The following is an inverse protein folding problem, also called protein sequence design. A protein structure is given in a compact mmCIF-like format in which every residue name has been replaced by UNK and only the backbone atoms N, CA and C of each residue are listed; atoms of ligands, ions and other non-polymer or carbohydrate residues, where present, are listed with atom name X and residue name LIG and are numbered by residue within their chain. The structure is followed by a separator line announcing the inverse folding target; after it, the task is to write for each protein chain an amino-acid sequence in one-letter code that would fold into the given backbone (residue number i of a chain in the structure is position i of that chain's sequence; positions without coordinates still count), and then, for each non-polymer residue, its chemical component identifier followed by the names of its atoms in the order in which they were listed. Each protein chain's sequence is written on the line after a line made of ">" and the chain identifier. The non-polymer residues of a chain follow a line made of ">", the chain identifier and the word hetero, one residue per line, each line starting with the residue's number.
data_IF_597406460218
#
_entry.id   IF_597406460218
#
_cell.length_a   1.000
_cell.length_b   1.000
_cell.length_c   1.000
_cell.angle_alpha   90.00
_cell.angle_beta   90.00
_cell.angle_gamma   90.00
#
_symmetry.space_group_name_H-M   'P 1'
#
loop_
_entity.id
_entity.type
_entity.pdbx_description
1 polymer ?
#
# COMPACT_ATOMS: atom_id res chain seq x y z
N UNK A 1 5.74 -37.88 5.51
CA UNK A 1 5.14 -36.25 5.53
C UNK A 1 5.81 -36.64 3.99
N UNK A 2 5.44 -36.90 2.54
CA UNK A 2 6.09 -36.54 1.46
C UNK A 2 5.99 -35.06 1.13
N UNK A 3 7.24 -34.34 1.00
CA UNK A 3 7.23 -33.33 0.81
C UNK A 3 6.96 -32.93 -0.58
N UNK A 4 5.74 -31.99 -1.00
CA UNK A 4 5.46 -31.53 -2.31
C UNK A 4 6.58 -30.97 -2.57
N UNK A 5 7.23 -31.63 -4.16
CA UNK A 5 8.22 -30.84 -5.00
C UNK A 5 7.42 -30.45 -5.38
N UNK A 6 8.21 -28.67 -5.74
CA UNK A 6 7.96 -27.68 -6.62
C UNK A 6 7.01 -28.65 -8.61
N UNK A 7 8.05 -29.75 -8.71
CA UNK A 7 7.36 -30.58 -10.06
C UNK A 7 5.95 -31.10 -9.51
N UNK A 8 5.36 -31.12 -8.64
CA UNK A 8 3.86 -31.88 -8.42
C UNK A 8 2.83 -30.49 -8.43
N UNK A 9 3.10 -29.26 -8.72
CA UNK A 9 2.22 -28.40 -9.18
C UNK A 9 1.86 -28.68 -10.75
N UNK A 10 0.60 -29.04 -11.05
CA UNK A 10 0.11 -29.02 -12.41
C UNK A 10 -0.45 -27.45 -13.14
N UNK A 11 0.72 -26.93 -13.50
CA UNK A 11 0.87 -25.85 -13.93
C UNK A 11 -0.09 -25.93 -15.12
N UNK A 12 -1.37 -25.38 -15.61
CA UNK A 12 -2.11 -25.09 -16.52
C UNK A 12 -1.69 -25.07 -17.88
N UNK A 13 -1.96 -25.02 -19.15
CA UNK A 13 -1.25 -24.61 -20.54
C UNK A 13 -0.91 -23.50 -20.25
N UNK A 14 -0.15 -22.41 -20.73
CA UNK A 14 -0.07 -20.99 -21.12
C UNK A 14 -1.17 -20.70 -21.66
N UNK A 15 -1.89 -21.05 -22.44
CA UNK A 15 -3.32 -20.84 -22.78
C UNK A 15 -4.78 -20.56 -21.86
N UNK A 16 -4.37 -21.79 -20.65
CA UNK A 16 -5.40 -21.21 -19.69
C UNK A 16 -5.17 -20.59 -18.37
N UNK A 17 -3.47 -20.11 -18.36
CA UNK A 17 -3.06 -19.47 -17.80
C UNK A 17 -3.27 -17.94 -18.43
N UNK A 18 -3.35 -17.54 -19.42
CA UNK A 18 -3.45 -16.56 -19.94
C UNK A 18 -5.20 -15.74 -19.92
N UNK A 19 -6.01 -17.10 -20.15
CA UNK A 19 -7.42 -17.06 -19.99
C UNK A 19 -7.39 -16.44 -18.42
N UNK A 20 -6.84 -16.91 -17.61
CA UNK A 20 -7.40 -17.27 -16.26
C UNK A 20 -6.48 -15.53 -15.62
N UNK A 21 -5.65 -14.67 -16.20
CA UNK A 21 -5.30 -13.57 -15.94
C UNK A 21 -6.01 -12.62 -16.53
N UNK A 22 -6.87 -12.97 -17.56
CA UNK A 22 -7.94 -12.09 -18.44
C UNK A 22 -9.07 -11.92 -17.55
N UNK A 23 -9.43 -12.87 -17.33
CA UNK A 23 -10.45 -12.63 -16.37
C UNK A 23 -10.20 -12.59 -14.77
N UNK A 24 -9.41 -12.04 -14.64
CA UNK A 24 -8.74 -11.25 -12.99
C UNK A 24 -8.78 -9.86 -13.51
N UNK A 25 -8.22 -9.92 -14.57
CA UNK A 25 -8.50 -8.13 -14.90
C UNK A 25 -9.54 -8.05 -15.46
N UNK A 26 -10.88 -8.39 -16.00
CA UNK A 26 -11.84 -8.27 -16.12
C UNK A 26 -12.72 -7.97 -14.69
N UNK A 27 -12.60 -9.15 -13.66
CA UNK A 27 -12.98 -8.80 -12.31
C UNK A 27 -12.53 -7.29 -11.27
N UNK A 28 -11.30 -6.92 -11.84
CA UNK A 28 -10.82 -5.71 -11.28
C UNK A 28 -11.28 -4.64 -11.73
N UNK A 29 -11.82 -4.59 -12.99
CA UNK A 29 -11.85 -3.46 -13.77
C UNK A 29 -13.00 -2.71 -13.51
N UNK A 30 -12.75 -1.36 -13.74
CA UNK A 30 -13.87 0.02 -14.00
C UNK A 30 -14.64 0.27 -13.13
N UNK A 31 -14.18 0.41 -11.29
CA UNK A 31 -14.72 1.24 -10.34
C UNK A 31 -14.19 2.29 -10.08
N UNK A 32 -15.00 3.62 -9.89
CA UNK A 32 -14.45 5.07 -9.40
C UNK A 32 -14.88 5.52 -8.15
N UNK A 33 -14.50 5.76 -7.34
CA UNK A 33 -15.39 6.97 -6.37
C UNK A 33 -15.75 7.88 -6.07
N UNK A 34 -16.05 8.43 -6.46
CA UNK A 34 -15.73 10.22 -6.03
C UNK A 34 -16.10 10.69 -4.60
N UNK A 35 -14.99 11.23 -4.19
CA UNK A 35 -14.21 11.49 -2.98
C UNK A 35 -15.29 12.32 -2.54
N UNK A 36 -16.35 13.13 -3.13
CA UNK A 36 -17.44 13.85 -2.12
C UNK A 36 -18.34 12.95 -2.05
N UNK A 37 -18.59 11.58 -2.35
CA UNK A 37 -19.36 10.63 -1.81
C UNK A 37 -18.89 10.13 -0.16
N UNK A 38 -17.57 10.29 -0.40
CA UNK A 38 -16.94 9.74 1.42
C UNK A 38 -17.13 10.78 2.57
N UNK A 39 -17.70 10.29 3.75
CA UNK A 39 -17.60 11.43 4.53
C UNK A 39 -16.13 11.47 4.86
N UNK A 40 -16.09 13.05 4.86
CA UNK A 40 -14.69 13.81 5.10
C UNK A 40 -14.00 12.99 6.75
N UNK A 41 -15.53 13.22 7.99
CA UNK A 41 -14.63 13.12 8.92
C UNK A 41 -14.53 11.67 9.56
N UNK A 42 -15.24 10.32 8.71
CA UNK A 42 -14.52 9.60 8.57
C UNK A 42 -14.16 8.22 7.52
N UNK A 43 -13.05 9.39 6.53
CA UNK A 43 -12.31 8.89 6.21
C UNK A 43 -10.95 9.02 6.33
N UNK A 44 -9.94 8.29 5.83
CA UNK A 44 -8.53 8.50 6.34
C UNK A 44 -7.95 7.98 5.31
N UNK A 45 -6.56 8.61 4.51
CA UNK A 45 -5.73 8.18 3.88
C UNK A 45 -4.63 7.74 4.45
N UNK A 46 -4.12 6.47 3.77
CA UNK A 46 -2.77 5.94 4.13
C UNK A 46 -2.19 6.13 3.35
N UNK A 47 -0.75 6.33 2.80
CA UNK A 47 0.39 6.71 2.30
C UNK A 47 1.22 5.68 2.63
N UNK A 48 1.57 4.65 1.92
CA UNK A 48 2.82 3.56 2.61
C UNK A 48 3.79 3.79 1.74
N UNK A 49 4.80 4.33 2.16
CA UNK A 49 6.63 4.27 1.90
C UNK A 49 6.74 4.88 0.82
N UNK A 50 5.55 6.23 0.78
CA UNK A 50 6.35 6.97 -1.04
C UNK A 50 7.57 7.66 0.01
N UNK A 51 8.81 6.86 0.78
CA UNK A 51 9.94 7.60 0.73
C UNK A 51 10.92 8.12 -0.66
N UNK A 52 12.29 8.76 -0.25
CA UNK A 52 12.85 8.95 -1.19
C UNK A 52 13.72 7.80 -2.08
N UNK A 53 13.78 6.66 -1.04
CA UNK A 53 14.55 5.77 -0.86
C UNK A 53 14.03 4.04 -2.05
N UNK A 54 12.62 4.60 -1.83
CA UNK A 54 11.44 3.79 -3.28
C UNK A 54 11.68 4.72 -4.31
N UNK A 55 11.66 6.09 -4.59
CA UNK A 55 11.33 6.99 -5.53
C UNK A 55 12.18 7.36 -6.16
N UNK A 56 13.10 7.60 -5.34
CA UNK A 56 14.02 8.57 -6.58
C UNK A 56 15.76 8.14 -6.34
N UNK A 57 15.90 7.66 -4.67
CA UNK A 57 17.66 7.02 -4.83
C UNK A 57 17.97 5.88 -3.72
N UNK A 58 18.87 4.76 -4.10
CA UNK A 58 19.18 3.82 -3.11
C UNK A 58 18.63 2.93 -3.84
N UNK A 59 18.81 1.96 -2.75
CA UNK A 59 18.92 0.84 -3.73
C UNK A 59 17.57 -0.32 -4.38
N UNK A 60 16.63 0.24 -3.67
CA UNK A 60 15.67 0.07 -4.03
C UNK A 60 14.31 1.00 -4.93
N UNK A 61 14.78 2.29 -5.16
CA UNK A 61 14.19 3.22 -5.95
C UNK A 61 13.89 2.60 -7.45
N UNK A 62 12.69 2.68 -7.75
CA UNK A 62 11.75 2.30 -8.79
C UNK A 62 11.21 3.08 -9.69
N UNK A 63 11.71 3.25 -11.08
CA UNK A 63 10.79 4.32 -11.79
C UNK A 63 9.54 4.01 -11.87
N UNK A 64 8.85 2.64 -11.71
CA UNK A 64 7.50 2.36 -11.58
C UNK A 64 6.88 2.79 -10.18
N UNK A 65 7.39 2.88 -9.59
CA UNK A 65 6.67 3.75 -8.02
C UNK A 65 7.04 5.11 -8.32
N UNK A 66 7.58 5.66 -9.06
CA UNK A 66 7.93 7.06 -9.24
C UNK A 66 6.80 7.45 -10.10
N UNK A 67 6.53 7.03 -10.96
CA UNK A 67 5.02 7.15 -12.28
C UNK A 67 3.90 7.32 -10.96
N UNK A 68 3.90 6.68 -9.94
CA UNK A 68 2.44 7.40 -9.37
C UNK A 68 2.69 8.14 -8.66
N UNK A 69 3.93 9.05 -8.43
CA UNK A 69 3.61 10.32 -7.31
C UNK A 69 2.77 11.58 -7.86
N UNK A 70 2.94 11.93 -8.91
CA UNK A 70 1.58 12.66 -9.29
C UNK A 70 0.46 12.45 -8.96
N UNK A 71 -0.02 11.58 -9.22
CA UNK A 71 -1.44 10.94 -9.16
C UNK A 71 -1.65 10.60 -7.38
N UNK A 72 -0.93 10.57 -6.99
CA UNK A 72 -1.05 10.51 -5.19
C UNK A 72 -0.46 12.11 -4.73
N UNK A 73 -0.13 12.67 -5.40
CA UNK A 73 -0.12 14.05 -4.83
C UNK A 73 -1.51 14.91 -5.14
N UNK A 74 -1.50 14.68 -6.47
CA UNK A 74 -2.88 15.29 -6.18
C UNK A 74 -4.28 14.61 -5.79
N UNK A 75 -4.09 13.31 -5.32
CA UNK A 75 -5.22 13.09 -4.30
C UNK A 75 -5.08 13.43 -2.68
N UNK A 76 -3.45 13.53 -2.41
CA UNK A 76 -3.04 14.03 -1.27
C UNK A 76 -3.31 15.16 -1.49
N UNK A 77 -3.85 16.30 -2.19
CA UNK A 77 -4.09 17.91 -2.18
C UNK A 77 -5.71 17.88 -2.26
N UNK A 78 -6.41 17.07 -2.91
CA UNK A 78 -7.33 17.11 -2.81
C UNK A 78 -8.15 16.25 -1.58
N UNK A 79 -7.55 15.62 -0.61
CA UNK A 79 -7.97 14.98 0.81
C UNK A 79 -7.61 16.36 2.06
N UNK A 80 -7.02 17.23 1.34
CA UNK A 80 -6.89 18.62 2.42
C UNK A 80 -7.79 18.66 3.70
N UNK A 81 -7.59 18.05 4.83
CA UNK A 81 -8.16 18.26 6.18
C UNK A 81 -8.85 16.91 6.43
N UNK A 82 -8.82 16.22 5.51
CA UNK A 82 -8.78 14.44 5.84
C UNK A 82 -7.67 14.34 6.65
N UNK A 83 -8.15 12.97 7.95
CA UNK A 83 -7.15 12.58 8.44
C UNK A 83 -5.77 11.45 7.42
N UNK A 84 -4.80 11.82 8.13
CA UNK A 84 -3.81 11.07 6.88
C UNK A 84 -2.70 10.57 8.22
N UNK A 85 -2.07 9.37 7.57
CA UNK A 85 -1.25 8.76 8.11
C UNK A 85 -0.11 8.41 6.75
N UNK A 86 1.10 8.91 6.95
CA UNK A 86 2.21 8.60 6.21
C UNK A 86 3.00 7.32 6.60
N UNK A 87 2.94 6.36 6.28
CA UNK A 87 4.60 4.76 6.52
C UNK A 87 5.61 5.40 6.08
N UNK A 88 6.61 5.89 6.53
CA UNK A 88 7.86 5.80 6.59
C UNK A 88 8.29 5.01 7.08
N UNK A 89 9.05 4.13 5.48
CA UNK A 89 9.94 2.40 6.14
C UNK A 89 10.95 3.30 6.55
N UNK A 90 12.00 3.18 8.00
CA UNK A 90 12.78 3.68 8.24
C UNK A 90 13.20 2.75 9.23
N UNK A 91 15.01 1.79 8.83
CA UNK A 91 15.21 1.12 9.52
C UNK A 91 16.25 0.96 10.33
N UNK A 92 16.80 0.78 11.22
CA UNK A 92 17.69 0.48 11.96
C UNK A 92 19.31 0.26 11.47
N UNK A 93 20.13 0.21 11.59
CA UNK A 93 21.81 -0.08 10.88
C UNK A 93 21.65 -1.66 10.64
N UNK A 94 20.81 -2.23 11.80
CA UNK A 94 21.50 -3.71 12.26
C UNK A 94 19.87 -4.11 11.71
N UNK A 95 18.93 -3.78 10.85
CA UNK A 95 17.87 -3.96 10.93
C UNK A 95 17.52 -5.79 9.94
N UNK A 96 17.01 -6.54 10.76
CA UNK A 96 16.98 -8.48 10.40
C UNK A 96 16.08 -8.23 8.76
N UNK A 97 15.22 -7.41 8.46
CA UNK A 97 14.77 -7.07 7.05
C UNK A 97 16.03 -7.08 5.78
N UNK A 98 17.01 -6.82 6.31
CA UNK A 98 18.66 -6.80 5.72
C UNK A 98 19.07 -7.93 5.23
N UNK A 99 18.35 -9.21 5.41
CA UNK A 99 18.73 -10.53 5.50
C UNK A 99 17.25 -10.85 4.13
N UNK A 100 16.97 -10.25 3.57
CA UNK A 100 15.87 -10.45 2.34
C UNK A 100 16.34 -9.32 1.54
N UNK A 101 16.27 -8.41 2.14
CA UNK A 101 16.54 -6.79 0.96
C UNK A 101 18.32 -6.37 1.58
N UNK A 102 18.31 -5.59 0.08
CA UNK A 102 19.47 -4.54 0.91
C UNK A 102 19.37 -3.56 1.54
N UNK A 103 20.50 -3.32 2.67
CA UNK A 103 20.67 -2.28 3.38
C UNK A 103 19.36 -1.12 2.48
N UNK A 104 18.84 -0.46 2.95
CA UNK A 104 17.61 0.66 2.38
C UNK A 104 17.21 1.54 3.15
N UNK A 105 16.56 2.88 2.89
CA UNK A 105 15.97 3.27 4.42
C UNK A 105 16.30 3.90 5.30
N UNK A 106 18.13 3.90 6.00
CA UNK A 106 18.25 4.02 6.95
C UNK A 106 18.26 5.13 7.87
N UNK A 107 17.57 5.18 9.15
CA UNK A 107 16.95 5.88 10.09
C UNK A 107 18.26 7.04 10.00
N UNK A 108 17.58 8.54 9.88
CA UNK A 108 18.34 9.70 9.52
C UNK A 108 18.77 10.26 8.02
N UNK A 109 18.71 9.11 7.73
CA UNK A 109 19.42 8.95 6.05
C UNK A 109 18.37 9.40 5.47
N UNK A 110 18.31 10.09 3.83
CA UNK A 110 17.49 11.36 2.98
C UNK A 110 16.71 10.10 2.87
N UNK A 111 17.20 9.07 1.89
CA UNK A 111 16.41 7.65 1.86
C UNK A 111 15.35 7.18 2.76
N UNK A 112 14.91 7.71 3.87
CA UNK A 112 13.88 7.97 4.85
C UNK A 112 13.14 8.52 4.52
N UNK A 113 13.31 9.39 4.67
CA UNK A 113 12.45 11.13 3.90
C UNK A 113 11.27 10.60 3.33
N UNK A 114 10.29 10.90 3.57
CA UNK A 114 8.84 11.90 2.89
C UNK A 114 9.45 11.98 1.41
N UNK A 115 8.83 11.66 0.09
CA UNK A 115 9.11 12.74 -0.47
C UNK A 115 8.86 14.24 -0.92
N UNK A 116 9.12 15.21 -1.22
CA UNK A 116 9.10 16.56 -1.24
C UNK A 116 7.52 16.64 -1.90
N UNK A 117 6.97 15.66 -2.71
CA UNK A 117 5.53 16.12 -3.27
C UNK A 117 4.14 16.30 -2.05
N UNK A 118 4.58 14.90 -1.05
CA UNK A 118 3.58 14.32 -0.31
C UNK A 118 3.60 15.48 0.91
N UNK A 119 4.79 16.19 1.46
CA UNK A 119 5.03 16.97 2.53
C UNK A 119 3.83 17.96 2.11
N UNK A 120 3.48 18.19 3.48
CA UNK A 120 2.14 19.43 3.15
C UNK A 120 2.46 20.33 4.29
N UNK A 121 2.08 21.70 3.91
CA UNK A 121 2.52 22.89 5.08
C UNK A 121 1.61 22.26 5.86
N UNK A 122 2.14 22.28 7.18
CA UNK A 122 1.51 21.88 8.50
C UNK A 122 0.39 23.50 8.59
N UNK A 123 -1.34 23.46 7.69
CA UNK A 123 -2.17 23.85 8.32
C UNK A 123 -2.58 23.73 9.93
N UNK A 124 -3.26 24.77 10.37
CA UNK A 124 -3.87 24.72 11.37
C UNK A 124 -4.92 23.70 11.67
N UNK A 125 -5.36 22.66 12.05
CA UNK A 125 -6.61 21.78 12.05
C UNK A 125 -6.35 20.41 10.98
N UNK A 126 -5.26 20.47 10.33
CA UNK A 126 -5.07 19.28 9.74
C UNK A 126 -4.36 18.26 10.75
N UNK A 127 -5.05 16.81 10.36
CA UNK A 127 -4.97 15.38 11.27
C UNK A 127 -3.79 14.71 10.52
N UNK A 128 -2.75 15.24 10.38
CA UNK A 128 -1.38 14.50 9.89
C UNK A 128 -0.82 13.51 10.82
N UNK A 129 -0.21 12.12 10.66
CA UNK A 129 0.28 11.26 11.38
C UNK A 129 1.81 10.97 10.75
N UNK A 130 2.70 10.65 10.93
CA UNK A 130 3.87 10.41 10.13
C UNK A 130 4.30 8.89 11.45
N UNK A 131 4.23 7.36 10.34
CA UNK A 131 4.32 6.65 11.40
C UNK A 131 5.97 5.91 10.67
N UNK A 132 6.89 6.16 11.49
CA UNK A 132 8.31 5.11 11.52
C UNK A 132 7.81 3.38 11.35
N UNK A 133 8.44 3.07 10.53
CA UNK A 133 7.74 1.28 10.92
C UNK A 133 9.13 1.03 10.32
N UNK A 134 10.02 -0.72 10.84
CA UNK A 134 11.36 -0.95 10.71
C UNK A 134 10.97 -2.35 10.14
N UNK A 135 10.01 -2.61 9.78
CA UNK A 135 9.61 -3.71 8.79
C UNK A 135 8.66 -3.79 7.97
N UNK A 136 8.16 -4.51 6.70
CA UNK A 136 7.45 -4.22 5.37
C UNK A 136 5.84 -4.26 5.99
N UNK A 137 4.77 -4.44 6.95
CA UNK A 137 4.26 -4.06 7.42
C UNK A 137 3.75 -3.20 8.38
N UNK A 138 3.14 -2.37 8.31
CA UNK A 138 3.10 -1.05 8.94
C UNK A 138 2.06 -0.80 10.05
N UNK A 139 1.47 -2.08 10.04
CA UNK A 139 0.40 -2.55 10.99
C UNK A 139 0.90 -3.02 12.37
N UNK A 140 2.14 -3.16 12.49
CA UNK A 140 2.90 -3.42 13.97
C UNK A 140 3.30 -2.19 14.23
N UNK A 141 3.74 -0.88 13.22
CA UNK A 141 4.28 0.10 14.13
C UNK A 141 3.52 0.62 15.42
N UNK A 142 4.23 0.65 16.28
CA UNK A 142 3.72 1.57 17.16
C UNK A 142 3.02 2.72 17.19
N UNK A 143 3.30 3.99 16.20
CA UNK A 143 2.65 4.66 15.54
C UNK A 143 0.89 4.78 15.37
N UNK A 144 1.66 3.62 14.36
CA UNK A 144 -0.03 3.06 13.63
C UNK A 144 -1.20 2.32 15.02
N UNK A 145 -0.33 1.68 15.83
CA UNK A 145 -1.35 1.35 17.26
C UNK A 145 -1.83 2.17 18.21
N UNK A 146 -1.21 3.59 18.10
CA UNK A 146 -1.71 4.33 18.83
C UNK A 146 -3.10 5.11 18.14
N UNK A 147 -2.39 5.16 16.75
CA UNK A 147 -3.62 5.90 15.86
C UNK A 147 -4.90 4.59 15.44
N UNK A 148 -4.45 3.79 15.27
CA UNK A 148 -5.77 2.60 15.44
C UNK A 148 -6.98 2.77 16.69
N UNK A 149 -6.09 2.83 17.68
CA UNK A 149 -6.93 2.86 18.87
C UNK A 149 -7.69 4.11 19.29
N UNK A 150 -7.39 5.15 18.53
CA UNK A 150 -7.88 6.97 18.66
C UNK A 150 -8.78 6.54 17.52
N UNK A 151 -8.60 6.35 16.63
CA UNK A 151 -9.80 6.77 15.41
C UNK A 151 -10.85 5.55 14.50
N UNK A 152 -10.53 3.85 14.98
CA UNK A 152 -11.20 2.80 14.59
C UNK A 152 -12.66 3.14 14.89
N UNK A 153 -13.21 3.47 15.88
CA UNK A 153 -14.67 3.78 16.09
C UNK A 153 -15.27 5.08 14.58
N UNK A 154 -14.62 5.73 14.82
CA UNK A 154 -14.58 7.06 13.75
C UNK A 154 -14.59 7.13 12.45
N UNK A 155 -13.53 6.15 12.38
CA UNK A 155 -13.26 6.02 10.26
C UNK A 155 -13.70 4.82 10.04
N UNK A 156 -14.52 5.28 9.15
CA UNK A 156 -15.09 3.69 8.39
C UNK A 156 -14.52 3.63 6.85
N UNK A 157 -13.97 4.47 6.15
CA UNK A 157 -12.90 4.54 4.44
C UNK A 157 -11.80 4.36 5.02
N UNK A 158 -10.52 3.59 4.38
CA UNK A 158 -9.49 3.61 4.73
C UNK A 158 -8.81 3.14 3.17
N UNK A 159 -8.35 4.94 2.51
CA UNK A 159 -8.34 4.85 1.18
C UNK A 159 -6.29 4.47 1.54
N UNK A 160 -6.11 3.50 0.96
CA UNK A 160 -4.61 3.08 1.14
C UNK A 160 -3.91 3.17 -0.31
N UNK A 161 -2.43 3.27 -0.36
CA UNK A 161 -1.89 4.23 -1.42
C UNK A 161 -0.46 3.69 -0.95
N UNK A 162 -0.17 4.26 -2.13
CA UNK A 162 1.81 3.93 -2.23
C UNK A 162 2.52 2.70 -2.78
N UNK A 163 3.65 2.18 -2.21
CA UNK A 163 3.96 1.21 -2.18
C UNK A 163 4.84 0.24 -1.45
N UNK A 164 5.21 -0.94 -1.50
CA UNK A 164 5.23 -1.49 -3.09
C UNK A 164 3.94 -2.50 -2.87
N UNK A 165 3.17 -2.81 -3.91
CA UNK A 165 1.40 -2.86 -4.04
C UNK A 165 1.57 -4.35 -3.36
N UNK A 166 2.54 -5.25 -3.57
CA UNK A 166 2.42 -7.01 -3.11
C UNK A 166 3.39 -7.06 -2.10
N UNK A 167 3.92 -5.94 -1.39
CA UNK A 167 4.88 -6.24 0.39
C UNK A 167 3.94 -5.23 0.91
N UNK A 168 4.49 -4.07 1.03
CA UNK A 168 3.79 -3.26 2.17
C UNK A 168 2.70 -2.77 2.00
N UNK A 169 2.08 -2.61 1.17
CA UNK A 169 0.88 -2.41 0.23
C UNK A 169 -0.57 -3.55 1.01
N UNK A 170 0.33 -4.62 0.51
CA UNK A 170 -0.86 -5.96 0.77
C UNK A 170 -0.60 -6.58 1.99
N UNK A 171 0.57 -6.53 2.62
CA UNK A 171 0.36 -6.83 4.12
C UNK A 171 -0.14 -6.19 5.02
N UNK A 172 -0.08 -4.79 4.54
CA UNK A 172 -1.03 -3.76 5.69
C UNK A 172 -2.73 -3.84 5.40
N UNK A 173 -2.76 -4.03 4.17
CA UNK A 173 -4.16 -3.81 3.99
C UNK A 173 -4.45 -5.19 4.28
N UNK A 174 -4.18 -6.81 4.42
CA UNK A 174 -4.94 -7.47 4.61
C UNK A 174 -5.00 -7.66 6.25
N UNK A 175 -3.49 -7.33 6.43
CA UNK A 175 -3.81 -7.55 8.20
C UNK A 175 -4.92 -6.49 8.87
N UNK A 176 -5.09 -5.15 8.11
CA UNK A 176 -6.13 -4.30 9.13
C UNK A 176 -7.55 -5.13 8.45
N UNK A 177 -7.73 -5.36 6.93
CA UNK A 177 -8.71 -6.42 7.10
C UNK A 177 -9.42 -7.46 7.65
N UNK A 178 -8.39 -7.91 7.93
CA UNK A 178 -8.59 -9.15 9.35
C UNK A 178 -8.78 -8.79 10.64
N UNK A 179 -8.13 -7.69 10.94
CA UNK A 179 -8.21 -7.04 12.16
C UNK A 179 -9.49 -6.26 12.42
N UNK A 180 -10.08 -6.17 11.30
CA UNK A 180 -11.62 -5.33 11.79
C UNK A 180 -12.70 -7.08 11.55
N UNK A 181 -12.32 -7.59 10.48
CA UNK A 181 -13.06 -9.28 10.45
C UNK A 181 -13.38 -9.55 12.10
N UNK A 182 -11.93 -9.52 12.87
CA UNK A 182 -12.04 -10.17 13.83
C UNK A 182 -12.81 -9.71 14.99
N UNK A 183 -12.96 -8.09 14.87
CA UNK A 183 -13.31 -7.58 15.88
C UNK A 183 -15.06 -7.31 15.15
N UNK A 184 -15.29 -8.19 14.00
CA UNK A 184 -17.02 -7.89 13.56
C UNK A 184 -17.33 -6.34 13.32
N UNK A 185 -16.10 -5.26 12.97
CA UNK A 185 -16.33 -4.32 12.33
C UNK A 185 -16.52 -4.14 10.95
N UNK A 186 -17.24 -3.54 10.17
CA UNK A 186 -17.64 -3.09 9.24
C UNK A 186 -16.79 -1.86 8.47
N UNK A 187 -15.80 -1.99 7.89
CA UNK A 187 -15.11 -1.12 7.95
C UNK A 187 -14.37 -1.51 6.03
N UNK A 188 -14.53 -0.05 5.35
CA UNK A 188 -14.16 -0.13 3.56
C UNK A 188 -13.13 0.25 4.17
N UNK A 189 -12.02 -0.80 3.16
CA UNK A 189 -10.73 -0.57 3.01
C UNK A 189 -10.19 -0.26 0.74
N UNK A 190 -10.06 0.25 0.39
CA UNK A 190 -9.84 1.28 -0.74
C UNK A 190 -9.12 1.54 -1.29
N UNK A 191 -8.19 0.57 -2.14
CA UNK A 191 -7.16 0.80 -2.97
C UNK A 191 -7.28 1.34 -4.26
N UNK A 192 -7.14 1.84 -4.69
CA UNK A 192 -7.01 3.48 -6.38
C UNK A 192 -5.77 2.79 -6.69
N UNK A 193 -5.44 1.94 -8.05
CA UNK A 193 -4.82 1.49 -8.64
C UNK A 193 -3.42 2.09 -8.94
N UNK A 194 -4.36 3.54 -9.81
CA UNK A 194 -3.76 4.89 -10.18
C UNK A 194 -2.48 5.04 -8.81
N UNK A 195 -2.89 4.56 -8.05
CA UNK A 195 -2.07 4.91 -6.33
C UNK A 195 -0.97 4.10 -5.59
N UNK A 196 -1.11 3.08 -6.53
CA UNK A 196 -0.14 2.07 -5.69
C UNK A 196 0.78 1.19 -7.12
N UNK A 197 2.11 1.18 -6.97
CA UNK A 197 2.62 0.56 -8.10
C UNK A 197 3.49 -0.15 -7.07
N UNK A 198 4.54 -1.41 -7.57
CA UNK A 198 5.43 -2.15 -7.50
C UNK A 198 6.74 -1.92 -8.57
N UNK A 199 7.95 -2.49 -8.26
CA UNK A 199 8.85 -2.87 -9.15
C UNK A 199 9.58 -3.84 -10.13
N UNK A 200 9.94 -3.56 -10.84
CA UNK A 200 10.86 -4.88 -11.76
C UNK A 200 11.87 -5.39 -11.75
N UNK A 201 12.13 -6.57 -11.52
CA UNK A 201 13.72 -6.78 -10.96
C UNK A 201 13.59 -8.39 -10.86
N UNK A 202 14.78 -8.61 -12.17
CA UNK A 202 14.96 -10.20 -12.11
C UNK A 202 13.77 -10.64 -12.69
N UNK A 203 13.27 -11.87 -11.60
CA UNK A 203 12.24 -12.67 -12.39
C UNK A 203 10.71 -11.82 -11.71
N UNK A 204 10.79 -11.13 -11.07
CA UNK A 204 9.86 -10.11 -10.26
C UNK A 204 9.08 -9.18 -11.96
N UNK A 205 8.45 -9.92 -12.56
CA UNK A 205 7.48 -9.04 -13.33
C UNK A 205 6.90 -8.61 -12.74
N UNK A 206 6.80 -6.76 -12.58
CA UNK A 206 5.97 -5.58 -12.00
C UNK A 206 4.37 -5.78 -12.49
N UNK A 207 4.38 -6.14 -13.22
CA UNK A 207 2.56 -6.11 -14.01
C UNK A 207 1.75 -7.09 -13.53
N UNK A 208 2.36 -8.74 -13.86
CA UNK A 208 1.79 -9.68 -13.16
C UNK A 208 1.81 -9.40 -11.46
N UNK A 209 2.78 -9.54 -11.02
CA UNK A 209 2.92 -8.83 -9.33
C UNK A 209 1.59 -8.15 -9.18
N UNK A 210 1.93 -7.20 -9.49
CA UNK A 210 0.85 -6.10 -9.01
C UNK A 210 -0.60 -6.50 -9.35
N UNK A 211 -0.88 -7.27 -10.52
CA UNK A 211 -2.11 -7.74 -10.51
C UNK A 211 -2.51 -8.71 -9.60
N UNK A 212 -1.84 -9.81 -9.35
CA UNK A 212 -2.18 -10.86 -8.38
C UNK A 212 -1.90 -9.93 -6.73
N UNK A 213 -1.15 -8.87 -6.62
CA UNK A 213 -1.47 -8.70 -5.40
C UNK A 213 -3.22 -7.85 -5.56
N UNK A 214 -3.39 -7.06 -6.34
CA UNK A 214 -4.73 -6.52 -6.01
C UNK A 214 -5.63 -7.69 -6.27
N UNK A 215 -5.33 -8.70 -6.64
CA UNK A 215 -6.28 -9.80 -7.10
C UNK A 215 -6.34 -10.42 -5.64
N UNK A 216 -5.61 -10.38 -4.54
CA UNK A 216 -5.38 -11.10 -3.24
C UNK A 216 -6.15 -10.24 -2.41
N UNK A 217 -5.82 -8.51 -2.54
CA UNK A 217 -6.67 -8.36 -1.99
C UNK A 217 -7.98 -7.74 -2.01
N UNK A 218 -8.71 -7.80 -3.54
CA UNK A 218 -9.93 -8.00 -4.07
C UNK A 218 -10.86 -9.03 -3.13
N UNK A 219 -10.13 -10.25 -3.48
CA UNK A 219 -10.78 -11.47 -2.75
C UNK A 219 -10.97 -11.72 -0.98
N UNK A 220 -9.93 -10.74 -0.58
CA UNK A 220 -10.15 -10.61 0.77
C UNK A 220 -11.18 -9.62 1.29
N UNK A 221 -12.00 -9.24 0.28
CA UNK A 221 -13.14 -7.89 0.26
C UNK A 221 -12.74 -6.88 0.09
N UNK A 222 -11.35 -6.27 -0.30
CA UNK A 222 -10.67 -4.95 0.29
C UNK A 222 -11.21 -4.37 -1.28
N UNK A 223 -11.72 -3.53 -1.61
CA UNK A 223 -12.81 -2.48 -2.81
C UNK A 223 -11.20 -2.24 -3.50
N UNK A 224 -11.17 -2.49 -4.47
CA UNK A 224 -10.35 -2.10 -5.79
C UNK A 224 -10.90 -1.44 -6.79
N UNK A 225 -10.38 0.10 -7.13
CA UNK A 225 -10.72 0.89 -8.18
C UNK A 225 -9.55 1.49 -8.65
N UNK A 226 -10.28 1.98 -9.93
CA UNK A 226 -9.41 2.75 -10.69
C UNK A 226 -8.70 3.81 -10.24
N UNK A 227 -9.36 4.82 -9.98
CA UNK A 227 -9.15 6.18 -8.96
C UNK A 227 -10.45 6.38 -8.11
N UNK A 228 -9.56 7.63 -7.59
CA UNK A 228 -10.37 8.50 -6.37
C UNK A 228 -10.61 9.80 -7.42
N UNK A 229 -11.64 10.15 -7.71
CA UNK A 229 -12.76 11.22 -7.99
C UNK A 229 -12.53 12.28 -7.81
#
# INVERSE_FOLDING_TARGET
>A
MKCLSLTALKIKTKEDVMEAIEKIKEELKGKEIELSSLDKDRTALFVVDMVNGFVYSGALASPRVAAIVENLAELNKRMKGYKKVFFLDTHNENSKEFCSFPPHCIKGEEEAELIPELKTEDSEGEEIYYVEKNSTNGFHAEGFKEWINKYEDTVDNYIITGCVTDICVLQFSLTLKSYFNEKNKEKRLIVPINSVETYDGGTHDGDLINLFALYNMHTSGIEIVDRIK
#
